data_IF_427838398936
#
_entry.id   IF_427838398936
#
_cell.length_a   1.000
_cell.length_b   1.000
_cell.length_c   1.000
_cell.angle_alpha   90.00
_cell.angle_beta   90.00
_cell.angle_gamma   90.00
#
_symmetry.space_group_name_H-M   'P 1'
#
loop_
_entity.id
_entity.type
_entity.pdbx_description
1 polymer ?
#
# COMPACT_ATOMS: atom_id res chain seq x y z
N UNK A 1 -19.17 -16.42 3.54
CA UNK A 1 -19.49 -15.92 4.98
C UNK A 1 -19.08 -15.96 5.97
N UNK A 2 -17.58 -15.48 6.18
CA UNK A 2 -16.94 -15.53 7.58
C UNK A 2 -17.36 -14.04 8.27
N UNK A 3 -17.56 -13.76 9.45
CA UNK A 3 -17.55 -12.52 9.83
C UNK A 3 -16.38 -12.11 10.62
N UNK A 4 -15.89 -11.44 10.00
CA UNK A 4 -14.44 -10.41 10.53
C UNK A 4 -15.21 -9.78 12.24
N UNK A 5 -14.33 -10.28 12.69
CA UNK A 5 -14.24 -10.36 14.19
C UNK A 5 -13.26 -8.83 14.56
N UNK A 6 -13.99 -7.29 14.67
CA UNK A 6 -13.46 -6.79 15.56
C UNK A 6 -12.98 -7.44 16.39
N UNK A 7 -11.71 -7.04 17.27
CA UNK A 7 -11.30 -7.08 18.43
C UNK A 7 -11.26 -5.60 19.28
N UNK A 8 -12.81 -5.37 19.19
CA UNK A 8 -13.05 -4.28 20.71
C UNK A 8 -12.28 -4.61 21.60
N UNK A 9 -11.56 -4.08 22.02
CA UNK A 9 -10.89 -4.06 23.71
C UNK A 9 -12.17 -3.88 24.64
N UNK A 10 -12.49 -5.30 25.09
CA UNK A 10 -13.77 -4.96 26.25
C UNK A 10 -12.99 -4.43 27.29
N UNK A 11 -13.38 -3.10 27.49
CA UNK A 11 -13.20 -2.35 28.84
C UNK A 11 -14.26 -3.58 29.82
N UNK A 12 -13.74 -3.88 31.03
CA UNK A 12 -14.58 -3.99 32.10
C UNK A 12 -15.01 -2.89 32.60
N UNK A 13 -16.34 -3.05 33.32
CA UNK A 13 -17.12 -2.24 33.79
C UNK A 13 -16.87 -2.33 35.50
N UNK A 14 -17.13 -1.05 36.07
CA UNK A 14 -16.63 -1.43 37.81
C UNK A 14 -18.15 -1.57 38.20
N UNK A 15 -17.73 -2.94 39.12
CA UNK A 15 -18.94 -3.13 39.95
C UNK A 15 -19.83 -1.98 40.63
N UNK A 16 -21.16 -1.73 40.38
CA UNK A 16 -21.82 -1.03 41.49
C UNK A 16 -22.91 -1.56 42.28
N UNK A 17 -22.78 -1.43 43.33
CA UNK A 17 -23.17 -1.84 44.41
C UNK A 17 -24.80 -0.94 44.25
N UNK A 18 -25.92 -1.34 44.12
CA UNK A 18 -27.32 -1.54 45.13
C UNK A 18 -27.54 -0.14 45.77
N UNK A 19 -28.71 0.38 45.46
CA UNK A 19 -29.36 1.14 46.21
C UNK A 19 -29.76 2.52 46.27
N UNK A 20 -31.10 3.72 45.62
CA UNK A 20 -32.15 2.40 46.03
C UNK A 20 -33.25 4.22 46.09
N UNK A 21 -34.27 3.99 45.64
CA UNK A 21 -35.89 4.27 45.73
C UNK A 21 -36.06 6.03 45.61
N UNK A 22 -36.79 6.04 44.41
CA UNK A 22 -37.83 6.68 44.52
C UNK A 22 -38.57 8.39 43.83
N UNK A 23 -39.63 8.41 43.27
CA UNK A 23 -40.44 8.91 43.40
C UNK A 23 -40.62 10.35 42.43
N UNK A 24 -41.63 9.94 41.51
CA UNK A 24 -43.00 11.11 41.14
C UNK A 24 -42.06 12.86 40.74
N UNK A 25 -42.51 13.10 39.08
CA UNK A 25 -43.67 14.22 39.30
C UNK A 25 -43.77 14.06 37.50
N UNK A 26 -45.43 14.54 37.22
CA UNK A 26 -45.37 14.96 36.45
C UNK A 26 -45.15 16.25 35.68
N UNK A 27 -45.30 16.39 34.84
CA UNK A 27 -46.30 17.38 33.87
C UNK A 27 -46.08 18.32 32.68
N UNK A 28 -46.46 18.44 31.45
CA UNK A 28 -46.85 19.40 30.73
C UNK A 28 -46.08 19.87 29.38
N UNK A 29 -46.71 20.22 28.34
CA UNK A 29 -46.62 20.58 27.05
C UNK A 29 -46.28 21.74 26.90
N UNK A 30 -45.92 22.69 25.51
CA UNK A 30 -45.66 23.39 24.84
C UNK A 30 -44.54 23.91 24.11
N UNK A 31 -44.54 23.43 22.24
CA UNK A 31 -45.31 24.24 21.34
C UNK A 31 -44.99 25.50 21.26
N UNK A 32 -44.07 25.75 20.26
CA UNK A 32 -44.05 27.39 19.76
C UNK A 32 -42.85 27.18 18.94
N UNK A 33 -42.41 27.22 17.44
CA UNK A 33 -43.01 27.90 16.48
C UNK A 33 -42.11 28.86 16.43
N UNK A 34 -41.53 29.58 15.14
CA UNK A 34 -41.32 31.37 15.54
C UNK A 34 -40.44 31.25 14.02
N UNK A 35 -40.44 31.29 12.42
CA UNK A 35 -40.55 31.93 11.45
C UNK A 35 -39.06 32.79 11.22
N UNK A 36 -38.25 32.26 10.50
CA UNK A 36 -37.29 33.40 9.32
C UNK A 36 -37.49 34.60 9.51
N UNK A 37 -36.93 35.84 8.42
CA UNK A 37 -35.58 35.55 7.62
C UNK A 37 -34.75 37.07 7.54
N UNK A 38 -33.77 37.10 6.86
CA UNK A 38 -33.49 38.76 5.83
C UNK A 38 -31.99 38.60 6.54
N UNK A 39 -31.32 39.28 5.83
CA UNK A 39 -31.15 39.35 4.41
C UNK A 39 -29.79 40.54 3.89
N UNK A 40 -29.28 40.52 2.76
CA UNK A 40 -28.55 41.57 2.61
C UNK A 40 -26.95 41.21 2.38
N UNK A 41 -26.46 40.79 1.82
CA UNK A 41 -25.26 42.10 0.24
C UNK A 41 -24.49 42.74 1.47
N UNK A 42 -22.63 42.71 0.64
CA UNK A 42 -22.48 43.48 -0.69
C UNK A 42 -20.82 43.00 -0.69
N UNK A 43 -20.34 43.21 -1.85
CA UNK A 43 -19.02 44.45 -2.03
C UNK A 43 -17.53 43.24 -1.70
N UNK A 44 -17.04 42.97 -2.66
CA UNK A 44 -15.79 43.14 -3.24
C UNK A 44 -15.65 44.62 -3.37
N UNK A 45 -14.38 44.90 -3.41
CA UNK A 45 -13.09 44.79 -4.80
C UNK A 45 -11.86 44.62 -4.69
N UNK A 46 -11.49 43.52 -5.23
CA UNK A 46 -10.44 44.07 -6.27
C UNK A 46 -9.58 45.31 -6.27
N UNK A 47 -8.43 44.32 -5.99
CA UNK A 47 -7.09 45.38 -6.32
C UNK A 47 -5.88 44.58 -7.09
N UNK A 48 -5.48 45.10 -8.11
CA UNK A 48 -4.75 44.72 -9.48
C UNK A 48 -3.49 45.60 -8.68
N UNK A 49 -2.11 44.93 -8.63
CA UNK A 49 -0.88 45.76 -8.72
C UNK A 49 -0.02 44.46 -8.87
N UNK A 50 0.63 44.06 -10.01
CA UNK A 50 1.97 44.28 -10.55
C UNK A 50 3.26 45.01 -10.04
N UNK A 51 4.20 43.91 -10.46
CA UNK A 51 5.73 44.23 -10.25
C UNK A 51 6.24 42.94 -10.15
N UNK A 52 6.97 42.45 -11.33
CA UNK A 52 8.36 42.86 -12.31
C UNK A 52 9.52 42.97 -11.46
N UNK A 53 10.21 41.69 -11.18
CA UNK A 53 12.14 42.58 -11.16
C UNK A 53 12.07 41.39 -10.22
N UNK A 54 12.93 40.09 -10.69
CA UNK A 54 14.64 40.84 -11.10
C UNK A 54 14.83 39.37 -11.88
N UNK A 55 16.53 39.59 -12.61
CA UNK A 55 17.07 38.67 -13.30
C UNK A 55 18.73 39.09 -12.27
N UNK A 56 18.55 37.40 -11.42
CA UNK A 56 20.04 37.15 -10.71
C UNK A 56 20.56 35.93 -11.36
N UNK A 57 21.34 36.15 -12.51
CA UNK A 57 22.65 35.17 -13.19
C UNK A 57 23.63 35.72 -11.85
N UNK A 58 23.78 33.71 -11.48
CA UNK A 58 25.04 33.57 -10.94
C UNK A 58 25.92 32.32 -11.83
N UNK A 59 26.54 32.48 -12.60
CA UNK A 59 27.35 31.70 -12.70
C UNK A 59 28.36 31.44 -11.32
N UNK A 60 28.91 30.01 -11.29
CA UNK A 60 30.55 29.65 -10.65
C UNK A 60 30.45 28.21 -10.39
N UNK A 61 31.00 27.91 -11.66
CA UNK A 61 31.85 26.57 -11.40
C UNK A 61 32.91 26.84 -10.81
N UNK A 62 33.98 26.18 -9.82
CA UNK A 62 34.94 25.71 -10.78
C UNK A 62 35.57 24.66 -10.36
N UNK A 63 36.28 23.81 -11.11
CA UNK A 63 37.65 22.82 -11.00
C UNK A 63 37.62 21.57 -10.15
N UNK A 64 37.95 20.66 -11.12
CA UNK A 64 38.73 19.25 -10.92
C UNK A 64 39.50 19.58 -9.77
N UNK A 65 39.42 18.24 -9.14
CA UNK A 65 41.13 18.38 -8.37
C UNK A 65 41.28 16.45 -8.44
N UNK A 66 42.04 16.07 -9.15
CA UNK A 66 42.66 14.94 -9.41
C UNK A 66 43.61 14.53 -8.42
N UNK A 67 43.12 13.47 -7.81
CA UNK A 67 44.01 12.43 -6.88
C UNK A 67 43.23 11.63 -7.11
N UNK A 68 44.19 10.44 -7.28
CA UNK A 68 45.44 9.61 -7.15
C UNK A 68 45.72 8.78 -6.04
N UNK A 69 45.91 7.63 -6.75
CA UNK A 69 46.73 6.35 -5.83
C UNK A 69 46.15 5.62 -5.36
N UNK A 70 46.76 4.33 -4.38
CA UNK A 70 46.89 3.16 -5.52
C UNK A 70 46.53 2.06 -5.57
N UNK A 71 47.14 1.23 -6.25
CA UNK A 71 46.81 -0.55 -6.31
C UNK A 71 47.21 -0.97 -5.33
N UNK A 72 47.03 -2.02 -4.80
CA UNK A 72 46.95 -3.26 -4.37
C UNK A 72 46.83 -4.51 -4.08
N UNK A 73 47.80 -5.21 -5.30
CA UNK A 73 47.77 -6.56 -5.53
C UNK A 73 49.12 -6.78 -4.48
N UNK A 74 48.23 -8.11 -3.67
CA UNK A 74 49.12 -9.18 -2.93
C UNK A 74 48.44 -10.20 -3.29
N UNK A 75 49.63 -11.08 -3.96
CA UNK A 75 49.47 -12.50 -4.09
C UNK A 75 49.46 -13.38 -2.74
N UNK A 76 49.25 -14.41 -3.01
CA UNK A 76 50.27 -15.53 -2.87
C UNK A 76 49.58 -16.46 -0.85
N UNK A 77 48.97 -17.19 -1.19
CA UNK A 77 49.15 -18.81 -0.51
C UNK A 77 49.38 -19.19 0.35
N UNK A 78 48.42 -19.48 1.35
CA UNK A 78 49.05 -20.51 2.27
C UNK A 78 48.21 -22.11 1.74
N UNK A 79 49.58 -22.89 1.29
CA UNK A 79 48.75 -24.40 1.07
C UNK A 79 48.74 -25.45 2.84
N UNK A 80 47.88 -26.08 2.25
CA UNK A 80 48.37 -27.34 2.87
C UNK A 80 47.60 -28.16 4.73
N UNK A 81 46.95 -28.65 5.10
CA UNK A 81 47.13 -29.93 5.66
C UNK A 81 45.75 -30.12 5.72
N UNK A 82 44.90 -30.94 5.34
CA UNK A 82 45.07 -32.91 5.48
C UNK A 82 44.39 -33.83 6.67
N UNK A 83 43.16 -34.25 6.27
CA UNK A 83 42.98 -35.74 6.88
C UNK A 83 41.57 -35.46 7.88
N UNK A 84 40.84 -36.40 7.72
CA UNK A 84 39.42 -36.60 8.54
C UNK A 84 38.55 -37.13 7.65
N UNK A 85 38.36 -38.86 7.83
CA UNK A 85 37.87 -39.35 6.65
C UNK A 85 35.80 -39.38 7.80
N UNK A 86 35.38 -39.29 6.39
CA UNK A 86 34.02 -40.18 6.42
C UNK A 86 33.11 -40.46 7.97
N UNK A 87 31.79 -39.94 7.97
CA UNK A 87 30.33 -40.51 7.74
C UNK A 87 29.31 -39.98 7.15
N UNK A 88 28.53 -40.64 6.57
CA UNK A 88 27.20 -40.15 6.09
C UNK A 88 26.90 -39.25 4.76
N UNK A 89 26.47 -39.49 3.68
CA UNK A 89 25.43 -39.26 2.82
C UNK A 89 23.75 -38.69 3.20
N UNK A 90 24.09 -37.81 3.97
CA UNK A 90 22.52 -37.12 3.99
C UNK A 90 22.40 -36.17 2.53
N UNK A 91 21.94 -37.41 1.45
CA UNK A 91 21.83 -36.93 0.87
C UNK A 91 20.29 -35.74 0.59
N UNK A 92 20.40 -34.33 0.75
CA UNK A 92 19.54 -33.60 0.72
C UNK A 92 19.05 -33.83 -0.93
N UNK A 93 17.31 -34.00 -0.54
CA UNK A 93 17.00 -34.65 -1.76
C UNK A 93 16.81 -33.71 -2.71
N UNK A 94 17.67 -33.28 -3.62
CA UNK A 94 16.77 -32.85 -5.00
C UNK A 94 15.55 -32.23 -5.22
N UNK A 95 15.45 -31.18 -5.13
CA UNK A 95 13.71 -30.37 -5.05
C UNK A 95 13.36 -31.40 -6.17
N UNK A 96 12.49 -31.99 -6.13
CA UNK A 96 11.77 -33.61 -6.54
C UNK A 96 11.77 -33.24 -7.99
N UNK A 97 12.60 -34.22 -8.68
CA UNK A 97 11.89 -34.37 -9.85
C UNK A 97 9.91 -34.88 -10.34
N UNK A 98 9.37 -33.82 -10.38
CA UNK A 98 8.27 -34.01 -10.19
C UNK A 98 8.04 -35.47 -11.16
N UNK A 99 7.25 -35.98 -11.61
CA UNK A 99 6.23 -37.21 -12.23
C UNK A 99 6.48 -36.66 -13.35
N UNK A 100 7.31 -36.56 -14.69
CA UNK A 100 7.43 -36.01 -15.49
C UNK A 100 5.97 -36.34 -16.43
N UNK A 101 5.31 -37.26 -16.11
CA UNK A 101 3.87 -37.79 -16.56
C UNK A 101 2.77 -37.54 -16.69
N UNK A 102 2.67 -36.96 -15.56
CA UNK A 102 1.25 -35.74 -14.77
C UNK A 102 1.35 -34.54 -15.84
N UNK A 103 -0.21 -34.64 -16.69
CA UNK A 103 -0.39 -33.28 -17.63
C UNK A 103 0.21 -31.85 -16.43
N UNK A 104 0.78 -30.78 -16.30
CA UNK A 104 0.37 -29.52 -15.90
C UNK A 104 -1.08 -29.35 -16.07
N UNK A 105 -1.51 -28.75 -14.74
CA UNK A 105 -2.55 -27.94 -14.98
C UNK A 105 -2.47 -26.48 -15.53
N UNK A 106 -3.36 -26.00 -15.58
CA UNK A 106 -3.91 -24.75 -16.39
C UNK A 106 -2.83 -23.75 -15.41
N UNK A 107 -3.00 -23.91 -14.01
CA UNK A 107 -2.13 -22.77 -13.17
C UNK A 107 -0.70 -22.79 -13.64
N UNK A 108 -0.33 -24.19 -13.04
CA UNK A 108 1.35 -24.96 -13.51
C UNK A 108 1.84 -24.68 -14.78
N UNK A 109 1.01 -24.65 -15.62
CA UNK A 109 1.53 -23.91 -17.26
C UNK A 109 1.26 -22.78 -17.08
N UNK A 110 0.46 -21.52 -16.70
CA UNK A 110 0.65 -20.26 -16.69
C UNK A 110 1.79 -19.77 -15.58
N UNK A 111 2.17 -20.70 -14.15
CA UNK A 111 3.52 -20.77 -13.60
C UNK A 111 4.50 -20.87 -14.62
N UNK A 112 5.05 -21.79 -15.19
CA UNK A 112 6.36 -22.08 -16.14
C UNK A 112 6.27 -20.59 -17.27
N UNK A 113 4.90 -20.54 -17.92
CA UNK A 113 5.44 -19.49 -18.60
C UNK A 113 5.79 -18.07 -17.93
N UNK A 114 5.18 -17.85 -16.92
CA UNK A 114 5.97 -16.14 -16.21
C UNK A 114 7.10 -16.88 -15.98
N UNK A 115 7.85 -17.40 -15.38
CA UNK A 115 9.01 -18.21 -15.16
C UNK A 115 9.98 -18.09 -16.26
N UNK A 116 9.70 -18.69 -18.06
CA UNK A 116 10.05 -18.96 -18.91
C UNK A 116 10.32 -17.28 -19.29
N UNK A 117 8.96 -16.41 -19.26
CA UNK A 117 8.79 -14.92 -19.58
C UNK A 117 9.76 -13.91 -18.79
N UNK A 118 10.56 -14.49 -17.39
CA UNK A 118 11.42 -13.51 -16.48
C UNK A 118 13.04 -14.19 -16.71
N UNK A 119 12.63 -14.92 -17.29
CA UNK A 119 14.34 -15.57 -17.54
C UNK A 119 14.27 -15.39 -18.96
N UNK A 120 13.99 -14.97 -19.75
CA UNK A 120 14.39 -14.57 -21.18
C UNK A 120 14.44 -13.34 -21.49
N UNK A 121 14.25 -12.61 -20.61
CA UNK A 121 13.76 -11.40 -21.56
C UNK A 121 15.29 -10.24 -20.63
N UNK A 122 15.61 -9.92 -21.78
CA UNK A 122 17.21 -8.59 -21.57
C UNK A 122 16.51 -7.47 -20.78
N UNK A 123 15.07 -7.13 -21.19
CA UNK A 123 14.70 -5.65 -20.33
C UNK A 123 14.10 -5.35 -19.12
N UNK A 124 14.17 -7.17 -18.95
CA UNK A 124 13.69 -7.60 -17.38
C UNK A 124 12.28 -6.93 -17.06
N UNK A 125 11.25 -8.38 -16.98
CA UNK A 125 10.46 -8.40 -16.33
C UNK A 125 10.13 -7.28 -15.01
N UNK A 126 8.54 -7.00 -15.16
CA UNK A 126 8.35 -6.18 -13.76
C UNK A 126 6.56 -6.20 -14.22
N UNK A 127 6.15 -5.99 -12.65
CA UNK A 127 4.50 -6.34 -12.14
C UNK A 127 4.02 -5.20 -11.49
N UNK A 128 3.50 -5.15 -12.24
CA UNK A 128 2.93 -3.39 -11.89
C UNK A 128 1.69 -3.36 -11.22
N UNK A 129 1.17 -2.78 -9.98
CA UNK A 129 0.31 -2.60 -9.33
C UNK A 129 0.22 -1.55 -9.52
N UNK A 130 -1.57 -1.49 -9.87
CA UNK A 130 -2.31 -0.07 -10.43
C UNK A 130 -3.49 -0.19 -10.29
N UNK A 131 -4.75 1.03 -10.68
CA UNK A 131 -5.70 1.36 -10.44
C UNK A 131 -6.16 1.02 -11.64
N UNK A 132 -7.28 0.48 -12.26
CA UNK A 132 -8.28 0.09 -13.64
C UNK A 132 -8.76 1.73 -14.18
N UNK A 133 -8.41 2.22 -15.04
CA UNK A 133 -8.53 3.70 -15.24
C UNK A 133 -10.12 3.58 -15.81
N UNK A 134 -10.58 4.95 -15.18
CA UNK A 134 -11.93 5.39 -15.91
C UNK A 134 -11.87 6.23 -16.75
N UNK A 135 -12.94 6.56 -17.75
CA UNK A 135 -14.08 5.15 -18.09
C UNK A 135 -13.09 4.52 -19.43
N UNK A 136 -13.10 3.16 -18.77
CA UNK A 136 -12.84 2.19 -19.85
C UNK A 136 -14.15 1.93 -20.95
N UNK A 137 -13.41 2.48 -22.52
CA UNK A 137 -14.61 2.19 -23.37
C UNK A 137 -14.54 0.40 -23.50
N UNK A 138 -14.07 -0.33 -23.11
CA UNK A 138 -13.72 -1.68 -23.17
C UNK A 138 -14.65 -2.62 -22.31
N UNK A 139 -15.41 -2.16 -21.67
CA UNK A 139 -16.12 -2.95 -20.39
C UNK A 139 -14.55 -3.53 -19.30
N UNK A 140 -15.68 -4.28 -18.62
CA UNK A 140 -14.57 -4.66 -17.24
C UNK A 140 -13.48 -5.66 -18.26
N UNK A 141 -12.17 -5.85 -17.55
CA UNK A 141 -11.18 -6.91 -18.13
C UNK A 141 -11.68 -7.93 -17.48
N UNK A 142 -11.29 -9.29 -18.28
CA UNK A 142 -10.60 -10.15 -17.78
C UNK A 142 -9.72 -10.91 -17.06
N UNK A 143 -10.09 -11.50 -16.04
CA UNK A 143 -8.78 -11.51 -14.91
C UNK A 143 -7.92 -13.23 -16.00
N UNK A 144 -6.46 -12.95 -16.25
CA UNK A 144 -6.05 -13.99 -16.76
C UNK A 144 -5.83 -15.32 -15.99
N UNK A 145 -6.04 -15.65 -15.24
CA UNK A 145 -5.69 -16.86 -14.45
C UNK A 145 -6.86 -17.90 -15.19
N UNK A 146 -6.20 -18.98 -15.46
CA UNK A 146 -7.21 -20.68 -15.36
C UNK A 146 -8.42 -20.84 -14.35
N UNK A 147 -9.55 -20.24 -14.86
CA UNK A 147 -10.53 -20.64 -14.37
C UNK A 147 -11.03 -19.28 -13.21
N UNK A 148 -10.77 -18.68 -13.32
CA UNK A 148 -11.34 -17.43 -12.53
C UNK A 148 -11.88 -16.39 -13.80
N UNK A 149 -13.36 -16.18 -13.39
CA UNK A 149 -14.40 -15.86 -14.22
C UNK A 149 -14.33 -14.56 -13.29
N UNK A 150 -13.98 -13.85 -13.03
CA UNK A 150 -13.86 -12.42 -12.09
C UNK A 150 -13.60 -11.08 -13.31
N UNK A 151 -14.59 -10.50 -13.35
CA UNK A 151 -14.19 -9.23 -14.04
C UNK A 151 -12.87 -8.32 -13.54
N UNK A 152 -12.89 -7.40 -13.83
CA UNK A 152 -11.45 -6.38 -12.94
C UNK A 152 -12.54 -5.03 -13.63
N UNK A 153 -13.08 -4.60 -12.65
CA UNK A 153 -13.85 -3.60 -13.47
C UNK A 153 -12.99 -1.78 -12.83
N UNK A 154 -13.62 -0.94 -13.70
CA UNK A 154 -12.87 0.57 -13.75
C UNK A 154 -13.27 1.03 -12.09
N UNK A 155 -11.70 1.04 -11.71
CA UNK A 155 -11.13 1.69 -10.35
C UNK A 155 -11.31 0.30 -9.31
N UNK A 156 -10.54 -1.03 -9.79
CA UNK A 156 -10.02 -2.22 -9.29
C UNK A 156 -9.01 -1.96 -9.02
N UNK A 157 -8.13 -2.63 -8.47
CA UNK A 157 -6.80 -3.09 -8.15
C UNK A 157 -6.24 -3.99 -9.16
N UNK A 158 -4.82 -4.18 -9.82
CA UNK A 158 -4.80 -5.32 -11.02
C UNK A 158 -3.62 -5.22 -10.77
N UNK A 159 -2.92 -6.38 -11.20
CA UNK A 159 -1.48 -6.43 -11.74
C UNK A 159 -1.31 -6.69 -13.05
N UNK A 160 -0.30 -5.83 -14.02
CA UNK A 160 -0.02 -6.33 -14.89
C UNK A 160 1.75 -6.36 -14.99
N UNK A 161 1.89 -7.53 -16.11
CA UNK A 161 3.45 -7.84 -16.38
C UNK A 161 3.85 -7.04 -17.37
N UNK A 162 4.89 -6.05 -17.36
CA UNK A 162 5.59 -5.19 -18.60
C UNK A 162 7.09 -5.88 -18.83
N UNK A 163 7.14 -6.15 -20.01
CA UNK A 163 6.46 -6.69 -21.10
C UNK A 163 5.60 -7.48 -20.85
N UNK A 164 4.44 -7.70 -21.39
CA UNK A 164 3.74 -8.54 -21.56
C UNK A 164 3.99 -10.12 -21.80
N UNK A 165 3.67 -10.99 -20.90
CA UNK A 165 3.86 -12.52 -21.67
C UNK A 165 3.33 -12.84 -23.22
N UNK A 166 2.11 -11.85 -24.03
CA UNK A 166 1.82 -12.27 -25.08
C UNK A 166 2.21 -11.42 -26.01
N UNK A 167 2.39 -11.53 -26.90
CA UNK A 167 2.93 -10.54 -28.35
C UNK A 167 1.79 -9.28 -28.39
N UNK A 168 0.82 -9.49 -27.74
CA UNK A 168 -0.15 -8.36 -27.93
C UNK A 168 -0.98 -8.36 -26.35
N UNK A 169 -0.98 -6.82 -25.72
CA UNK A 169 -1.10 -6.26 -24.50
C UNK A 169 -1.08 -6.17 -23.21
N UNK A 170 -1.88 -5.47 -22.50
CA UNK A 170 -1.18 -5.75 -21.18
C UNK A 170 -1.98 -7.00 -20.50
N UNK A 171 -1.61 -7.97 -20.11
CA UNK A 171 -2.66 -9.04 -19.57
C UNK A 171 -3.02 -8.65 -17.81
N UNK A 172 -4.16 -8.28 -17.60
CA UNK A 172 -4.30 -7.84 -15.96
C UNK A 172 -4.87 -8.59 -14.94
N UNK A 173 -4.40 -9.03 -14.22
CA UNK A 173 -4.83 -9.94 -13.19
C UNK A 173 -5.26 -9.39 -11.79
N UNK A 174 -6.38 -10.12 -10.90
CA UNK A 174 -6.59 -9.35 -10.06
C UNK A 174 -5.39 -9.90 -8.77
N UNK A 175 -5.18 -9.01 -8.27
CA UNK A 175 -3.98 -9.30 -7.08
C UNK A 175 -3.72 -10.49 -6.87
N UNK A 176 -4.93 -11.01 -6.10
CA UNK A 176 -4.98 -12.55 -5.31
C UNK A 176 -4.82 -13.75 -6.53
N UNK A 177 -5.09 -13.73 -7.80
CA UNK A 177 -5.36 -14.08 -8.62
C UNK A 177 -3.80 -14.74 -9.04
N UNK A 178 -2.95 -13.29 -9.20
CA UNK A 178 -1.53 -13.47 -9.57
C UNK A 178 -0.33 -13.79 -8.89
N UNK A 179 -0.92 -13.53 -6.92
CA UNK A 179 -0.21 -14.91 -6.08
C UNK A 179 -0.28 -16.07 -6.01
N UNK A 180 -1.19 -16.67 -6.80
CA UNK A 180 -1.52 -18.14 -7.41
C UNK A 180 -0.23 -18.41 -8.68
N UNK A 181 0.20 -17.31 -8.82
CA UNK A 181 1.34 -17.52 -10.40
C UNK A 181 2.79 -17.03 -9.57
N UNK A 182 3.20 -15.96 -8.72
CA UNK A 182 4.43 -15.42 -8.61
C UNK A 182 4.91 -15.53 -7.26
N UNK A 183 5.29 -16.29 -6.64
CA UNK A 183 5.49 -16.73 -4.90
C UNK A 183 6.05 -15.39 -4.47
N UNK A 184 5.91 -14.32 -3.92
CA UNK A 184 6.44 -13.22 -3.70
C UNK A 184 7.37 -13.84 -2.24
N UNK A 185 7.64 -14.95 -1.73
CA UNK A 185 8.09 -15.58 -0.72
C UNK A 185 9.73 -15.60 -0.85
N UNK A 186 10.11 -15.33 -2.30
CA UNK A 186 10.87 -14.87 -2.86
C UNK A 186 11.64 -13.80 -3.22
N UNK A 187 12.62 -13.50 -3.27
CA UNK A 187 13.19 -11.68 -3.27
C UNK A 187 13.19 -11.78 -5.41
N UNK A 188 13.42 -12.82 -5.94
CA UNK A 188 13.04 -12.47 -7.37
C UNK A 188 11.60 -12.47 -8.00
N UNK A 189 10.56 -12.24 -7.43
CA UNK A 189 9.44 -12.21 -7.95
C UNK A 189 9.29 -10.64 -7.07
N UNK A 190 9.11 -10.54 -5.60
CA UNK A 190 8.89 -8.92 -5.71
C UNK A 190 10.02 -7.89 -5.71
N UNK A 191 11.23 -8.26 -5.70
CA UNK A 191 11.84 -6.77 -6.26
C UNK A 191 11.07 -6.68 -7.74
N UNK A 192 10.30 -7.18 -8.47
CA UNK A 192 9.70 -7.13 -10.06
C UNK A 192 8.39 -6.50 -9.47
N UNK A 193 7.90 -6.11 -8.76
CA UNK A 193 6.40 -5.89 -7.91
C UNK A 193 6.98 -4.13 -7.53
N UNK A 194 6.11 -3.33 -8.59
CA UNK A 194 5.96 -1.89 -8.83
C UNK A 194 4.99 -1.71 -8.47
N UNK A 195 4.19 -1.09 -7.09
CA UNK A 195 3.38 0.20 -7.07
C UNK A 195 3.35 1.21 -8.13
N UNK A 196 2.24 1.46 -9.41
CA UNK A 196 2.47 2.61 -9.76
C UNK A 196 1.69 4.40 -8.98
N UNK A 197 2.75 4.77 -8.38
CA UNK A 197 2.80 6.19 -8.30
C UNK A 197 3.23 7.12 -8.50
N UNK A 198 3.34 8.42 -7.83
CA UNK A 198 3.42 9.61 -8.83
C UNK A 198 5.36 9.39 -9.00
N UNK A 199 5.81 9.02 -8.28
CA UNK A 199 7.29 8.42 -8.61
C UNK A 199 7.89 7.80 -9.56
N UNK A 200 6.93 6.69 -10.16
CA UNK A 200 6.94 5.32 -10.55
C UNK A 200 6.25 5.90 -12.11
N UNK A 201 5.60 7.19 -11.93
CA UNK A 201 5.13 7.43 -13.38
C UNK A 201 6.01 8.04 -14.35
N UNK A 202 6.87 7.67 -14.70
CA UNK A 202 7.29 8.02 -15.74
C UNK A 202 7.33 6.76 -16.92
N UNK A 203 6.60 6.66 -17.95
CA UNK A 203 6.80 5.70 -19.48
C UNK A 203 5.72 5.17 -19.64
N UNK A 204 4.38 5.55 -19.28
CA UNK A 204 3.11 5.19 -19.86
C UNK A 204 2.01 6.15 -20.19
N UNK A 205 2.58 7.30 -21.64
CA UNK A 205 1.62 8.09 -21.87
C UNK A 205 0.64 7.05 -22.79
N UNK A 206 -0.10 6.30 -22.32
CA UNK A 206 -1.18 5.71 -22.85
C UNK A 206 -2.03 7.23 -23.42
N UNK A 207 -2.17 7.32 -24.86
CA UNK A 207 -3.03 8.22 -25.43
C UNK A 207 -3.94 9.22 -24.92
N UNK A 208 -4.54 7.66 -23.62
CA UNK A 208 -6.20 8.79 -23.26
C UNK A 208 -6.03 8.58 -22.17
N UNK A 209 -4.76 9.43 -21.17
CA UNK A 209 -4.68 10.76 -20.16
C UNK A 209 -5.53 9.66 -18.99
N UNK A 210 -5.88 8.66 -18.55
CA UNK A 210 -6.33 7.73 -17.76
C UNK A 210 -5.51 7.33 -16.66
N UNK A 211 -4.32 8.26 -16.13
CA UNK A 211 -3.59 7.88 -15.00
C UNK A 211 -3.70 6.46 -13.98
N UNK A 212 -3.41 5.15 -14.50
CA UNK A 212 -3.98 4.10 -13.50
C UNK A 212 -2.71 3.91 -12.19
N UNK A 213 -2.64 5.62 -11.71
CA UNK A 213 -1.73 5.76 -10.52
C UNK A 213 -2.71 5.13 -9.15
N UNK A 214 -2.36 4.56 -7.86
CA UNK A 214 -2.89 3.81 -6.90
C UNK A 214 -2.89 5.27 -6.08
N UNK A 215 -4.36 4.79 -5.76
CA UNK A 215 -4.30 6.24 -4.50
C UNK A 215 -3.74 5.65 -3.08
N UNK A 216 -3.53 6.78 -2.37
CA UNK A 216 -2.69 6.99 -1.05
C UNK A 216 -2.42 6.26 -0.45
N UNK A 217 -4.33 5.38 0.39
CA UNK A 217 -4.24 4.34 1.04
C UNK A 217 -3.34 3.06 0.29
N UNK A 218 -3.42 2.60 -0.89
CA UNK A 218 -3.37 1.32 -1.51
C UNK A 218 -1.33 1.52 -1.74
N UNK A 219 -0.83 2.90 -2.18
CA UNK A 219 0.84 2.62 -2.05
C UNK A 219 1.19 2.62 -0.92
N UNK A 220 0.31 3.10 0.10
CA UNK A 220 1.20 2.69 1.65
C UNK A 220 0.89 1.71 2.31
N UNK A 221 -0.56 0.96 1.54
CA UNK A 221 -0.14 -0.54 2.11
C UNK A 221 0.35 -1.45 1.14
N UNK A 222 0.64 -1.72 -0.18
CA UNK A 222 1.88 -1.93 -1.12
C UNK A 222 2.98 -1.78 -0.32
N UNK A 223 3.85 -0.38 -0.17
CA UNK A 223 5.73 -0.23 0.13
C UNK A 223 5.49 -0.82 1.75
N UNK A 224 4.58 -0.78 2.33
CA UNK A 224 4.63 -1.55 3.79
C UNK A 224 4.41 -3.06 3.58
N UNK A 225 3.77 -3.89 2.87
CA UNK A 225 3.78 -5.06 3.02
C UNK A 225 5.10 -5.42 2.01
N UNK A 226 5.34 -5.10 1.01
CA UNK A 226 7.04 -4.63 0.43
C UNK A 226 7.72 -5.19 1.54
N UNK A 227 8.20 -4.06 1.92
CA UNK A 227 9.19 -3.62 2.66
C UNK A 227 8.64 -4.92 4.13
N UNK A 228 7.76 -5.02 4.94
CA UNK A 228 7.97 -6.33 5.82
C UNK A 228 8.23 -7.45 5.07
N UNK A 229 8.15 -8.15 4.32
CA UNK A 229 8.37 -9.03 2.99
C UNK A 229 9.88 -9.03 2.85
N UNK A 230 10.31 -7.99 2.37
CA UNK A 230 11.54 -8.06 1.98
C UNK A 230 12.32 -8.46 3.21
N UNK A 231 12.23 -7.65 4.29
CA UNK A 231 12.48 -8.00 5.72
C UNK A 231 12.77 -8.78 5.97
N UNK A 232 11.62 -10.43 6.06
CA UNK A 232 11.62 -11.53 6.45
C UNK A 232 12.62 -12.17 5.52
N UNK A 233 11.95 -11.67 4.47
CA UNK A 233 13.15 -12.90 3.90
C UNK A 233 14.45 -12.42 3.59
N UNK A 234 15.05 -11.44 3.92
CA UNK A 234 16.57 -10.82 3.97
C UNK A 234 17.28 -11.37 5.80
N UNK A 235 16.15 -11.72 6.50
CA UNK A 235 16.22 -12.28 7.89
C UNK A 235 16.35 -13.82 7.44
N UNK A 236 15.30 -14.38 6.40
CA UNK A 236 15.71 -15.84 6.32
C UNK A 236 17.32 -15.97 5.48
N UNK A 237 17.71 -15.19 4.80
CA UNK A 237 18.95 -15.39 4.47
C UNK A 237 20.57 -14.94 5.16
N UNK A 238 19.89 -14.78 5.95
CA UNK A 238 20.78 -14.19 7.39
C UNK A 238 21.35 -13.13 7.28
N UNK A 239 20.12 -11.99 6.95
CA UNK A 239 21.14 -10.15 6.67
C UNK A 239 20.22 -9.65 7.89
N UNK A 240 20.51 -8.91 8.46
CA UNK A 240 20.22 -8.02 9.75
C UNK A 240 18.92 -7.20 9.11
N UNK A 241 18.23 -7.59 9.84
CA UNK A 241 16.89 -6.66 9.71
C UNK A 241 16.06 -5.68 11.19
N UNK A 242 16.02 -4.37 11.00
CA UNK A 242 15.17 -3.66 10.07
C UNK A 242 16.38 -2.82 9.49
N UNK A 243 15.79 -2.18 8.23
CA UNK A 243 16.87 -0.91 7.45
C UNK A 243 17.49 0.58 8.30
N UNK A 244 18.31 0.96 7.96
CA UNK A 244 19.12 1.93 9.02
C UNK A 244 18.37 3.22 9.02
N UNK A 245 17.43 3.69 8.13
CA UNK A 245 16.70 5.10 8.41
C UNK A 245 15.70 5.30 9.04
N UNK A 246 15.33 5.03 10.25
CA UNK A 246 14.36 5.47 11.11
C UNK A 246 14.00 7.06 11.35
N UNK A 247 14.94 7.85 10.17
CA UNK A 247 14.01 8.96 10.12
C UNK A 247 13.08 9.47 8.81
N UNK A 248 13.22 8.34 7.98
CA UNK A 248 12.03 8.34 6.71
C UNK A 248 10.86 7.38 7.72
N UNK A 249 11.40 6.69 8.19
CA UNK A 249 10.45 5.69 8.87
C UNK A 249 9.37 5.87 9.59
N UNK A 250 9.89 7.06 10.64
CA UNK A 250 8.58 8.07 11.72
C UNK A 250 7.79 8.18 10.87
N UNK A 251 8.51 9.49 9.78
CA UNK A 251 7.22 9.66 8.46
C UNK A 251 6.42 9.10 8.22
N UNK A 252 6.62 7.94 7.56
CA UNK A 252 6.01 6.60 6.83
C UNK A 252 5.21 6.25 7.62
N UNK A 253 5.26 5.57 9.10
CA UNK A 253 4.58 4.64 10.02
C UNK A 253 3.84 5.94 11.12
N UNK A 254 4.60 6.60 11.55
CA UNK A 254 4.05 7.83 12.55
C UNK A 254 3.45 8.83 12.40
N UNK A 255 3.42 9.42 10.91
CA UNK A 255 2.33 10.55 10.41
C UNK A 255 1.10 10.26 11.13
N UNK A 256 0.28 11.65 11.60
CA UNK A 256 -1.24 11.67 11.86
C UNK A 256 -1.24 11.67 13.41
N UNK A 257 -0.48 10.94 13.80
CA UNK A 257 -0.40 10.47 15.15
C UNK A 257 -0.25 11.72 16.16
N UNK A 258 -1.13 11.73 17.40
CA UNK A 258 -1.29 12.66 18.18
C UNK A 258 0.29 13.24 18.59
N UNK A 259 0.81 14.74 18.65
CA UNK A 259 1.92 15.20 18.88
C UNK A 259 3.35 14.24 17.89
N UNK A 260 2.88 13.95 16.74
CA UNK A 260 3.55 13.54 15.85
C UNK A 260 4.57 15.38 15.22
N UNK A 261 5.79 15.09 15.43
CA UNK A 261 6.24 16.05 15.14
C UNK A 261 7.68 15.45 14.85
N UNK A 262 8.11 15.58 13.33
CA UNK A 262 9.68 15.56 12.88
C UNK A 262 9.95 16.66 11.82
N UNK A 263 11.59 16.61 11.92
CA UNK A 263 12.05 17.62 10.79
C UNK A 263 12.05 16.85 9.83
N UNK A 264 12.13 17.85 8.26
CA UNK A 264 12.46 17.23 7.17
C UNK A 264 13.72 16.76 6.81
N UNK A 265 13.59 15.55 6.20
CA UNK A 265 14.80 15.19 6.05
C UNK A 265 15.26 15.92 4.98
N UNK A 266 16.51 16.01 4.95
CA UNK A 266 17.49 16.33 3.60
C UNK A 266 17.28 16.26 2.41
N UNK A 267 16.86 14.74 2.23
CA UNK A 267 16.51 14.49 0.33
C UNK A 267 15.21 14.27 0.15
N UNK A 268 14.31 14.33 1.66
CA UNK A 268 12.96 14.69 0.62
C UNK A 268 12.51 16.05 0.66
N UNK A 269 11.51 15.91 -0.46
CA UNK A 269 11.22 17.38 -1.00
C UNK A 269 9.98 18.22 0.08
N UNK A 270 10.00 19.55 0.19
CA UNK A 270 8.69 20.29 0.74
C UNK A 270 7.85 19.37 0.24
N UNK A 271 7.26 19.35 -0.87
CA UNK A 271 6.05 18.78 -1.25
C UNK A 271 6.35 17.29 -0.70
N UNK A 272 6.49 16.17 -1.14
CA UNK A 272 6.65 15.05 -0.82
C UNK A 272 6.85 14.82 0.83
N UNK A 273 7.26 15.79 1.45
CA UNK A 273 7.39 15.73 3.39
C UNK A 273 5.57 16.88 3.40
N UNK A 274 5.41 17.58 2.93
CA UNK A 274 4.27 17.95 3.15
C UNK A 274 2.76 16.26 2.71
N UNK A 275 2.94 16.09 1.43
CA UNK A 275 1.96 14.66 1.02
C UNK A 275 2.01 13.92 2.53
N UNK A 276 3.72 13.43 2.74
CA UNK A 276 3.30 12.22 3.61
C UNK A 276 3.48 12.53 4.92
N UNK A 277 3.20 13.59 5.77
CA UNK A 277 2.58 14.55 6.82
C UNK A 277 1.23 14.64 6.82
N UNK A 278 0.39 14.90 5.87
CA UNK A 278 -0.83 15.86 5.64
C UNK A 278 -1.78 14.24 4.78
N UNK A 279 -1.95 14.25 3.95
CA UNK A 279 -2.54 14.04 3.19
C UNK A 279 -2.29 11.77 2.96
N UNK A 280 -0.81 11.51 2.88
CA UNK A 280 -0.79 10.24 3.16
C UNK A 280 -0.10 9.76 4.57
N UNK A 281 -0.87 10.55 5.82
CA UNK A 281 -0.71 10.00 6.70
C UNK A 281 -1.30 8.71 7.21
N UNK A 282 -0.88 7.84 7.43
CA UNK A 282 -0.94 6.83 8.01
C UNK A 282 -2.08 6.56 9.14
N UNK A 283 -1.88 7.54 9.75
CA UNK A 283 -2.76 7.50 11.30
C UNK A 283 -3.71 8.64 11.30
N UNK A 284 -4.71 8.53 12.00
CA UNK A 284 -5.70 9.39 12.38
C UNK A 284 -6.07 9.68 13.92
N UNK A 285 -6.05 10.89 13.92
CA UNK A 285 -6.30 11.11 15.48
C UNK A 285 -7.26 12.68 15.49
N UNK A 286 -8.42 12.91 16.33
CA UNK A 286 -8.93 14.15 16.65
C UNK A 286 -8.36 14.90 17.45
N UNK A 287 -7.59 14.79 17.99
CA UNK A 287 -6.28 15.53 18.89
C UNK A 287 -6.22 15.75 20.19
N UNK A 288 -5.30 16.12 21.16
CA UNK A 288 -4.79 16.16 22.37
C UNK A 288 -6.41 15.75 23.10
N UNK A 289 -6.33 14.56 23.86
CA UNK A 289 -7.28 14.14 24.55
C UNK A 289 -7.83 12.78 23.98
N UNK A 290 -7.64 12.22 23.13
CA UNK A 290 -8.45 10.74 22.53
C UNK A 290 -7.07 10.02 22.69
N UNK A 291 -6.79 8.95 23.57
CA UNK A 291 -6.53 7.62 23.59
C UNK A 291 -6.22 6.62 22.35
N UNK A 292 -7.27 7.25 21.51
CA UNK A 292 -7.60 5.79 20.65
C UNK A 292 -7.37 6.27 19.20
N UNK A 293 -6.51 5.44 18.74
CA UNK A 293 -5.86 6.42 17.43
C UNK A 293 -6.18 5.19 15.85
N UNK A 294 -6.85 6.00 14.84
CA UNK A 294 -6.78 5.00 14.19
C UNK A 294 -5.89 4.62 13.09
N UNK A 295 -5.20 3.59 13.06
CA UNK A 295 -3.95 3.58 12.24
C UNK A 295 -4.59 2.57 10.71
N UNK A 296 -3.75 3.13 9.21
CA UNK A 296 -3.65 2.00 8.25
C UNK A 296 -3.46 1.04 8.41
N UNK A 297 -2.32 0.61 8.51
CA UNK A 297 -1.81 -0.54 9.00
C UNK A 297 -2.57 -1.43 9.88
N UNK A 298 -2.79 -1.00 10.83
CA UNK A 298 -3.30 -1.74 11.98
C UNK A 298 -4.08 -2.43 11.58
N UNK A 299 -5.15 -1.91 10.57
CA UNK A 299 -6.53 -2.13 10.19
C UNK A 299 -6.73 -2.75 9.27
N UNK A 300 -5.86 -2.94 8.09
CA UNK A 300 -5.40 -3.65 6.71
C UNK A 300 -4.67 -4.74 7.06
N UNK A 301 -3.26 -4.35 7.49
CA UNK A 301 -2.24 -5.26 7.68
C UNK A 301 -1.97 -6.23 8.39
N UNK A 302 -2.11 -5.70 9.66
CA UNK A 302 -1.86 -6.12 11.11
C UNK A 302 -2.52 -7.79 11.64
N UNK A 303 -1.68 -8.29 11.77
CA UNK A 303 -2.12 -9.99 11.64
C UNK A 303 -1.26 -10.77 12.89
N UNK A 304 -2.02 -12.01 13.13
CA UNK A 304 -1.34 -13.25 14.51
C UNK A 304 -0.62 -13.80 13.48
N UNK A 305 0.20 -13.59 12.39
CA UNK A 305 1.25 -14.14 11.80
C UNK A 305 1.99 -13.05 11.25
N UNK A 306 2.94 -12.31 12.01
CA UNK A 306 3.83 -10.88 11.52
C UNK A 306 5.09 -12.02 11.35
N UNK A 307 5.56 -12.84 11.53
CA UNK A 307 6.53 -13.07 10.78
C UNK A 307 6.64 -14.75 9.90
N UNK A 308 5.55 -15.11 9.62
CA UNK A 308 5.10 -16.10 8.69
C UNK A 308 5.33 -15.85 7.28
N UNK A 309 6.53 -15.86 6.26
CA UNK A 309 6.98 -15.41 4.97
C UNK A 309 5.72 -16.06 4.31
N UNK A 310 5.17 -17.29 4.24
CA UNK A 310 4.41 -18.10 3.30
C UNK A 310 3.39 -17.27 3.64
N UNK A 311 2.80 -16.95 4.57
CA UNK A 311 0.98 -16.30 5.02
C UNK A 311 1.22 -14.54 4.56
N UNK A 312 2.32 -14.45 4.71
CA UNK A 312 2.35 -12.59 4.43
C UNK A 312 2.37 -12.11 3.11
N UNK A 313 3.19 -13.47 2.29
CA UNK A 313 3.36 -13.43 -0.03
C UNK A 313 2.30 -13.72 -0.36
N UNK A 314 0.96 -14.03 0.49
CA UNK A 314 -0.51 -14.04 -0.44
C UNK A 314 -1.09 -13.36 0.13
N UNK A 315 -0.80 -12.01 0.68
CA UNK A 315 -1.59 -10.99 1.55
C UNK A 315 -2.29 -9.98 0.94
N UNK A 316 -1.42 -9.68 -0.18
CA UNK A 316 -2.02 -8.36 -1.06
C UNK A 316 -2.65 -8.07 -2.22
N UNK A 317 -3.61 -9.34 -2.42
CA UNK A 317 -4.62 -9.68 -2.87
C UNK A 317 -6.12 -9.48 -1.53
N UNK A 318 -6.01 -9.95 -0.48
CA UNK A 318 -6.55 -9.73 0.37
C UNK A 318 -6.84 -7.96 0.94
N UNK A 319 -5.86 -7.71 1.49
CA UNK A 319 -5.22 -6.52 1.77
C UNK A 319 -5.99 -5.38 1.16
N UNK A 320 -5.45 -5.32 -0.43
CA UNK A 320 -6.27 -4.75 -1.14
C UNK A 320 -7.64 -4.24 -1.68
N UNK A 321 -8.27 -6.00 -1.77
CA UNK A 321 -9.92 -5.79 -1.91
C UNK A 321 -10.70 -5.63 -0.62
N UNK A 322 -10.20 -5.70 0.99
CA UNK A 322 -10.04 -4.89 2.02
C UNK A 322 -10.38 -3.65 2.09
N UNK A 323 -8.81 -2.96 1.49
CA UNK A 323 -9.02 -1.51 1.11
C UNK A 323 -10.42 -1.34 0.32
N UNK A 324 -10.12 -1.65 -0.98
CA UNK A 324 -11.23 -1.26 -2.18
C UNK A 324 -12.38 -1.47 -1.57
N UNK A 325 -13.37 -2.00 -0.46
CA UNK A 325 -14.21 -2.43 0.25
C UNK A 325 -14.51 -1.16 0.61
N UNK A 326 -14.18 -0.86 1.94
CA UNK A 326 -13.78 0.08 2.69
C UNK A 326 -13.45 1.60 2.11
N UNK A 327 -12.96 1.62 1.42
CA UNK A 327 -12.87 2.93 0.22
C UNK A 327 -14.46 3.29 -0.41
N UNK A 328 -14.69 2.01 -0.95
CA UNK A 328 -16.25 2.31 -1.56
C UNK A 328 -17.00 2.83 -0.58
N UNK A 329 -17.22 2.13 0.56
CA UNK A 329 -18.37 2.59 1.45
C UNK A 329 -18.25 3.87 2.35
N UNK A 330 -16.82 4.54 2.20
CA UNK A 330 -16.40 5.40 2.84
C UNK A 330 -16.76 6.59 2.30
N UNK A 331 -16.82 6.69 0.52
CA UNK A 331 -17.03 7.35 -0.56
C UNK A 331 -18.48 7.28 -0.96
N UNK A 332 -19.06 6.32 -0.93
CA UNK A 332 -20.53 6.53 -1.12
C UNK A 332 -21.73 7.00 -0.08
N UNK A 333 -22.69 8.00 -1.30
CA UNK A 333 -23.92 8.52 -0.23
C UNK A 333 -24.57 7.28 -0.03
N UNK A 334 -25.30 7.95 1.62
CA UNK A 334 -26.26 6.86 1.93
C UNK A 334 -27.13 5.81 1.67
N UNK A 335 -27.93 6.86 0.55
CA UNK A 335 -28.87 6.54 -0.38
C UNK A 335 -28.21 5.51 -1.64
N UNK A 336 -26.95 5.55 -2.05
CA UNK A 336 -26.38 4.27 -2.44
C UNK A 336 -26.10 3.20 -1.90
N UNK A 337 -26.14 2.85 -0.82
CA UNK A 337 -25.74 1.74 0.22
C UNK A 337 -27.11 1.19 0.79
N UNK A 338 -27.03 -0.36 0.56
CA UNK A 338 -27.74 -1.26 0.98
C UNK A 338 -27.61 -1.03 2.71
N UNK A 339 -29.19 -1.76 3.80
CA UNK A 339 -28.73 -1.29 5.08
C UNK A 339 -27.71 -2.17 5.82
N UNK A 340 -26.88 -3.21 5.26
CA UNK A 340 -25.90 -3.93 5.54
C UNK A 340 -24.91 -2.96 5.20
N UNK A 341 -24.36 -2.51 3.92
CA UNK A 341 -23.38 -1.62 3.73
C UNK A 341 -23.47 0.02 5.04
N UNK A 342 -24.52 0.32 5.06
CA UNK A 342 -25.07 1.58 6.04
C UNK A 342 -24.24 1.02 7.40
N UNK A 343 -24.61 -0.25 7.44
CA UNK A 343 -24.05 -0.74 8.80
C UNK A 343 -22.67 -0.85 9.27
N UNK A 344 -21.75 -1.10 7.94
CA UNK A 344 -20.47 -1.89 7.99
C UNK A 344 -19.86 -0.07 7.86
N UNK A 345 -20.80 0.44 7.37
CA UNK A 345 -19.77 2.24 7.16
C UNK A 345 -19.81 2.95 8.52
N UNK A 346 -21.50 2.48 9.62
CA UNK A 346 -21.31 3.20 10.61
C UNK A 346 -19.98 2.43 11.58
N UNK A 347 -20.19 0.94 11.53
CA UNK A 347 -19.17 0.65 11.74
C UNK A 347 -17.71 0.63 12.28
N UNK A 348 -17.35 1.47 10.95
CA UNK A 348 -15.70 1.59 10.65
C UNK A 348 -15.78 2.74 11.78
N UNK A 349 -17.18 3.91 11.59
CA UNK A 349 -16.82 5.23 13.23
C UNK A 349 -16.23 6.24 11.86
N UNK A 350 -16.31 7.52 12.59
CA UNK A 350 -16.03 8.82 11.67
C UNK A 350 -14.42 8.90 11.48
N UNK A 351 -13.89 8.40 12.60
CA UNK A 351 -12.84 8.48 12.30
C UNK A 351 -12.12 7.97 11.22
N UNK A 352 -12.44 6.44 11.15
CA UNK A 352 -11.61 5.97 9.76
C UNK A 352 -12.10 6.21 8.59
N UNK A 353 -13.13 6.94 8.83
CA UNK A 353 -13.86 7.06 7.52
C UNK A 353 -13.78 8.54 6.82
N UNK A 354 -12.89 9.38 7.80
CA UNK A 354 -11.92 10.87 7.16
C UNK A 354 -10.57 10.13 6.94
N UNK A 355 -10.23 9.10 7.37
CA UNK A 355 -8.58 8.73 7.00
C UNK A 355 -8.63 8.21 5.84
N UNK A 356 -9.69 6.87 5.61
CA UNK A 356 -9.90 6.50 4.20
C UNK A 356 -10.43 7.31 3.09
N UNK A 357 -11.56 8.36 3.21
CA UNK A 357 -11.67 9.22 2.61
C UNK A 357 -10.19 9.76 2.38
N UNK A 358 -9.45 10.93 2.98
CA UNK A 358 -8.48 11.61 2.70
C UNK A 358 -7.31 10.29 1.82
N UNK A 359 -7.16 8.96 1.97
CA UNK A 359 -6.04 8.48 1.88
C UNK A 359 -6.53 7.63 0.12
N UNK A 360 -8.05 8.19 -0.12
CA UNK A 360 -8.44 7.43 -0.89
C UNK A 360 -8.26 8.49 -2.69
N UNK A 361 -7.91 9.64 -2.15
CA UNK A 361 -6.72 10.43 -3.33
C UNK A 361 -5.89 10.01 -3.66
N UNK A 362 -5.80 10.37 -5.37
CA UNK A 362 -4.60 10.05 -6.18
C UNK A 362 -3.44 11.62 -5.82
N UNK A 363 -2.55 10.91 -5.18
CA UNK A 363 -1.48 11.81 -4.91
C UNK A 363 -1.14 12.62 -6.49
N UNK A 364 -1.00 13.54 -6.66
CA UNK A 364 -0.50 14.18 -7.98
C UNK A 364 0.67 13.85 -8.16
N UNK A 365 1.65 13.92 -9.12
CA UNK A 365 2.51 14.54 -9.47
C UNK A 365 3.02 16.17 -8.88
N UNK A 366 4.25 16.51 -8.74
CA UNK A 366 4.28 17.98 -9.19
C UNK A 366 4.99 18.48 -10.35
#
# INVERSE_FOLDING_TARGET
MHGRRSLAKRKQPPDSQSGGNAAKLARKESSSDSSQPEDDAAKSPDSTESEENDAGSHDSQPEEEAGGLPDLQSEEDIAGLAGGLFDGPEQNPLPGLYPLNQPLDAIGQARLGLLFHMNTNTNGVSFWVELTPRPSPIGGLDCRLPNCDRMIEAGDYRITVSPGMHHMGLSPWNAECFERLADFSQAQYLRRLRPITRHTVPLRIDPYNAYALLDGGAEKLILEWKEVLNGLIARRAGDPWPPQDLATYGILHSAGRLGFYRHKPAFLSHYEYFLHTHQLAPIESDGPGEEDEWDLFDQYYRTEHPYDIEYQANRLGEMLRSWQHDKVLANSYEDQLDENQLQEKRNLGARALRAIRRLSEIPMPY
#
